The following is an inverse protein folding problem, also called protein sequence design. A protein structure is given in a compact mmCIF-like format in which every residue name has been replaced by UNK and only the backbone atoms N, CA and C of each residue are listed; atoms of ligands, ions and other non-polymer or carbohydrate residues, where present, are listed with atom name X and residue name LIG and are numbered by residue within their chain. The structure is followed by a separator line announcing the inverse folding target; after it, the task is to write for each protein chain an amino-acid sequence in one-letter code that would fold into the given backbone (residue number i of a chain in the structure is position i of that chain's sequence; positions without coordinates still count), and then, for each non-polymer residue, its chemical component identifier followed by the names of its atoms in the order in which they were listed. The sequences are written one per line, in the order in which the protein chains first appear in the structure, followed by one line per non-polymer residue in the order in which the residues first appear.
data_IF_658593600047
#
_entry.id   IF_658593600047
#
_cell.length_a   1.000
_cell.length_b   1.000
_cell.length_c   1.000
_cell.angle_alpha   90.00
_cell.angle_beta   90.00
_cell.angle_gamma   90.00
#
_symmetry.space_group_name_H-M   'P 1'
#
loop_
_entity.id
_entity.type
_entity.pdbx_description
1 polymer ?
#
# COMPACT_ATOMS: atom_id res chain seq x y z
N UNK A 1 4.56 10.58 20.68
CA UNK A 1 4.96 9.89 19.44
C UNK A 1 4.42 9.78 18.25
N UNK A 2 5.02 10.01 17.09
CA UNK A 2 4.53 10.45 16.26
C UNK A 2 4.74 8.79 15.32
N UNK A 3 3.64 8.00 15.65
CA UNK A 3 3.25 7.07 14.70
C UNK A 3 2.61 6.92 13.34
N UNK A 4 3.52 6.85 12.25
CA UNK A 4 2.88 7.06 11.15
C UNK A 4 1.89 5.70 10.81
N UNK A 5 0.22 6.22 11.13
CA UNK A 5 -0.59 5.07 10.46
C UNK A 5 -1.03 5.37 8.86
N UNK A 6 -1.20 3.97 8.76
CA UNK A 6 -1.64 4.41 7.34
C UNK A 6 -3.36 4.36 7.74
N UNK A 7 -3.93 5.03 7.01
CA UNK A 7 -5.36 4.62 6.91
C UNK A 7 -5.77 3.99 6.57
N UNK A 8 -6.32 2.70 7.41
CA UNK A 8 -6.69 1.45 6.92
C UNK A 8 -8.39 1.38 7.08
N UNK A 9 -8.83 0.72 5.87
CA UNK A 9 -10.29 0.64 5.94
C UNK A 9 -11.07 -0.65 5.32
N UNK A 10 -11.58 -1.15 6.35
CA UNK A 10 -12.16 -2.66 6.35
C UNK A 10 -13.58 -2.52 5.65
N UNK A 11 -13.68 -2.52 4.00
CA UNK A 11 -14.66 -2.25 3.34
C UNK A 11 -15.65 -3.57 3.25
N UNK A 12 -15.33 -4.71 3.63
CA UNK A 12 -16.23 -5.63 3.59
C UNK A 12 -15.28 -6.90 4.23
N UNK A 13 -15.92 -8.07 4.53
CA UNK A 13 -14.87 -9.22 4.78
C UNK A 13 -13.80 -9.58 4.28
N UNK A 14 -14.06 -9.44 3.36
CA UNK A 14 -12.76 -9.72 1.47
C UNK A 14 -12.37 -8.48 1.79
N UNK A 15 -12.10 -7.40 1.96
CA UNK A 15 -11.83 -6.64 1.20
C UNK A 15 -11.33 -5.26 2.22
N UNK A 16 -10.02 -4.51 1.73
CA UNK A 16 -9.41 -3.40 2.93
C UNK A 16 -9.01 -2.74 1.87
N UNK A 17 -8.90 -1.26 2.38
CA UNK A 17 -8.52 -0.18 1.43
C UNK A 17 -7.32 0.56 2.45
N UNK A 18 -6.17 0.84 1.90
CA UNK A 18 -5.30 1.79 2.65
C UNK A 18 -4.98 2.69 1.43
N UNK A 19 -5.10 3.60 2.17
CA UNK A 19 -4.76 5.07 1.41
C UNK A 19 -3.56 5.74 1.90
N UNK A 20 -2.66 5.87 0.81
CA UNK A 20 -1.49 6.17 0.53
C UNK A 20 -0.66 7.23 0.17
N UNK A 21 -0.84 8.06 0.53
CA UNK A 21 0.03 9.73 1.11
C UNK A 21 0.91 9.58 -0.53
N UNK A 22 0.80 9.83 -1.80
CA UNK A 22 2.33 9.95 -2.74
C UNK A 22 3.54 11.21 -2.44
N UNK A 23 2.71 12.26 -1.46
CA UNK A 23 3.78 13.46 -1.27
C UNK A 23 4.68 12.43 -0.52
N UNK A 24 4.47 11.15 0.10
CA UNK A 24 5.33 10.74 0.90
C UNK A 24 6.64 9.40 0.53
N UNK A 25 5.79 9.29 -0.86
CA UNK A 25 6.12 7.81 -2.01
C UNK A 25 6.73 8.06 -2.76
N UNK A 26 7.34 7.96 -3.60
CA UNK A 26 7.52 7.55 -4.99
C UNK A 26 6.66 6.88 -5.44
N UNK A 27 6.20 6.85 -7.02
CA UNK A 27 5.32 5.95 -7.60
C UNK A 27 6.50 4.59 -7.93
N UNK A 28 7.36 4.55 -8.17
CA UNK A 28 7.94 3.21 -7.87
C UNK A 28 7.96 2.57 -7.28
N UNK A 29 8.08 3.02 -5.62
CA UNK A 29 7.64 2.04 -4.85
C UNK A 29 6.38 1.30 -4.37
N UNK A 30 5.52 2.19 -4.56
CA UNK A 30 4.27 2.03 -4.91
C UNK A 30 3.76 1.33 -5.80
N UNK A 31 4.40 0.56 -7.15
CA UNK A 31 4.09 -0.27 -8.09
C UNK A 31 4.85 -1.60 -7.36
N UNK A 32 6.13 -1.04 -6.88
CA UNK A 32 6.69 -2.25 -6.50
C UNK A 32 5.94 -3.17 -5.16
N UNK A 33 5.41 -2.34 -4.19
CA UNK A 33 4.43 -2.89 -3.52
C UNK A 33 3.55 -3.62 -3.80
N UNK A 34 2.79 -3.20 -4.73
CA UNK A 34 1.76 -3.62 -5.07
C UNK A 34 2.12 -4.97 -5.99
N UNK A 35 2.75 -4.96 -6.47
CA UNK A 35 3.33 -6.10 -7.93
C UNK A 35 3.53 -6.84 -6.86
N UNK A 36 4.54 -7.01 -5.54
CA UNK A 36 4.72 -7.91 -5.20
C UNK A 36 3.12 -8.87 -4.11
N UNK A 37 2.45 -7.76 -3.38
CA UNK A 37 1.09 -8.13 -3.32
C UNK A 37 -0.09 -8.64 -4.31
N UNK A 38 0.37 -8.73 -5.79
CA UNK A 38 -0.80 -9.01 -6.12
C UNK A 38 -0.49 -10.55 -6.89
N UNK A 39 0.38 -10.97 -6.19
CA UNK A 39 0.70 -12.86 -6.36
C UNK A 39 -0.60 -13.37 -5.89
N UNK A 40 -1.01 -12.92 -4.63
CA UNK A 40 -1.36 -13.37 -3.68
C UNK A 40 -3.11 -12.87 -3.48
N UNK A 41 -3.48 -12.03 -3.69
CA UNK A 41 -4.47 -10.94 -3.25
C UNK A 41 -4.84 -10.18 -4.91
N UNK A 42 -6.31 -9.77 -5.18
CA UNK A 42 -6.47 -8.78 -6.31
C UNK A 42 -6.37 -7.62 -5.54
N UNK A 43 -5.80 -6.42 -6.24
CA UNK A 43 -5.35 -5.60 -5.90
C UNK A 43 -6.16 -4.02 -7.37
N UNK A 44 -6.82 -2.92 -6.56
CA UNK A 44 -7.16 -2.02 -7.37
C UNK A 44 -6.51 -0.89 -6.63
N UNK A 45 -6.46 0.00 -7.34
CA UNK A 45 -5.88 1.50 -6.93
C UNK A 45 -6.65 2.49 -7.82
N UNK A 46 -6.48 3.43 -7.10
CA UNK A 46 -7.58 4.72 -7.36
C UNK A 46 -6.86 5.94 -6.81
N UNK A 47 -7.22 7.06 -7.44
CA UNK A 47 -6.45 8.26 -6.63
C UNK A 47 -8.02 8.92 -6.19
N UNK A 48 -7.42 9.49 -5.21
CA UNK A 48 -9.27 10.22 -4.06
C UNK A 48 -9.81 10.93 -4.87
N UNK A 49 -11.33 11.19 -4.41
CA UNK A 49 -11.64 11.87 -5.85
C UNK A 49 -11.57 13.46 -4.85
N UNK A 50 -11.09 13.28 -3.30
CA UNK A 50 -11.13 14.65 -2.73
C UNK A 50 -9.37 14.91 -2.66
N UNK A 51 -8.88 14.26 -2.63
CA UNK A 51 -7.42 14.65 -2.84
C UNK A 51 -6.39 13.66 -3.67
N UNK A 52 -6.15 14.40 -4.74
CA UNK A 52 -4.93 14.25 -5.86
C UNK A 52 -3.47 13.01 -4.82
N UNK A 53 -3.66 13.49 -4.03
CA UNK A 53 -2.20 12.85 -3.21
C UNK A 53 -2.40 11.64 -2.63
N UNK A 54 -3.89 11.27 -2.28
CA UNK A 54 -3.87 9.72 -2.02
C UNK A 54 -4.73 8.58 -3.29
N UNK A 55 -3.99 7.98 -3.03
CA UNK A 55 -4.11 6.90 -3.79
C UNK A 55 -4.73 5.36 -2.51
N UNK A 56 -5.95 5.12 -3.15
CA UNK A 56 -6.32 4.23 -2.47
C UNK A 56 -6.28 2.56 -3.36
N UNK A 57 -5.50 2.46 -2.00
CA UNK A 57 -5.30 0.71 -2.43
C UNK A 57 -6.44 -0.07 -2.00
N UNK A 58 -7.07 -1.40 -2.68
CA UNK A 58 -7.86 -2.07 -2.00
C UNK A 58 -7.36 -3.43 -2.55
N UNK A 59 -7.37 -4.30 -1.49
CA UNK A 59 -7.29 -5.66 -1.30
C UNK A 59 -8.50 -6.46 -1.04
N UNK A 60 -8.39 -7.13 -2.45
CA UNK A 60 -9.48 -8.09 -2.06
C UNK A 60 -9.06 -10.11 -2.02
N UNK A 61 -9.68 -10.54 -1.35
CA UNK A 61 -9.08 -11.95 -1.59
C UNK A 61 -9.50 -12.72 -2.94
N UNK A 62 -8.30 -13.29 -2.52
CA UNK A 62 -8.38 -14.25 -4.48
C UNK A 62 -8.00 -16.11 -3.69
N UNK A 63 -8.57 -16.70 -4.33
CA UNK A 63 -8.60 -17.87 -4.41
C UNK A 63 -8.84 -18.31 -2.88
N UNK A 64 -7.84 -18.96 -2.26
CA UNK A 64 -7.93 -19.41 -1.20
C UNK A 64 -7.33 -18.55 -0.01
N UNK A 65 -6.52 -17.24 -0.69
CA UNK A 65 -5.94 -16.22 0.12
C UNK A 65 -6.68 -15.47 0.63
N UNK A 66 -7.36 -15.25 1.99
CA UNK A 66 -8.12 -14.57 2.54
C UNK A 66 -7.39 -13.07 2.67
N UNK A 67 -8.31 -11.93 2.46
CA UNK A 67 -7.30 -10.30 3.37
C UNK A 67 -7.65 -10.53 4.73
N UNK A 68 -6.70 -10.00 5.64
CA UNK A 68 -7.15 -9.89 7.40
C UNK A 68 -6.25 -8.76 7.72
N UNK A 69 -6.46 -8.30 8.47
CA UNK A 69 -6.16 -7.28 8.88
C UNK A 69 -4.55 -6.97 9.12
N UNK A 70 -3.78 -8.01 9.30
CA UNK A 70 -2.35 -8.22 8.36
C UNK A 70 -2.06 -7.59 7.64
N UNK A 71 -2.76 -8.09 6.06
CA UNK A 71 -2.47 -7.74 4.80
C UNK A 71 -1.98 -6.17 4.66
N UNK A 72 -3.23 -5.30 5.16
CA UNK A 72 -2.59 -3.77 4.77
C UNK A 72 -1.46 -3.71 5.57
N UNK A 73 -1.28 -4.35 7.11
CA UNK A 73 -0.04 -3.79 8.09
C UNK A 73 1.72 -4.01 7.18
N UNK A 74 1.38 -5.60 6.72
CA UNK A 74 2.53 -5.94 6.02
C UNK A 74 2.46 -5.24 4.53
N UNK A 75 1.73 -4.83 3.76
CA UNK A 75 1.57 -3.85 2.49
C UNK A 75 2.50 -2.40 3.47
N UNK A 76 1.91 -1.98 4.29
CA UNK A 76 2.61 -0.61 4.99
C UNK A 76 4.03 -0.87 5.07
N UNK A 77 4.33 -1.90 5.93
CA UNK A 77 5.92 -1.83 6.20
C UNK A 77 6.38 -2.18 4.58
N UNK A 78 6.21 -2.83 3.69
CA UNK A 78 6.77 -3.28 2.49
C UNK A 78 6.83 -1.90 2.30
N UNK A 79 5.91 -1.08 1.84
CA UNK A 79 6.28 0.72 1.21
C UNK A 79 7.16 1.51 1.84
N UNK A 80 7.03 0.81 3.32
CA UNK A 80 8.10 2.03 3.83
C UNK A 80 9.77 1.42 3.55
N UNK A 81 9.80 0.07 4.05
CA UNK A 81 11.25 -0.53 3.57
C UNK A 81 11.40 -0.13 2.03
N UNK A 82 10.76 -0.32 1.40
CA UNK A 82 11.02 0.09 -0.01
C UNK A 82 11.67 1.43 -0.48
N UNK A 83 10.93 2.36 0.60
CA UNK A 83 11.06 4.23 0.19
C UNK A 83 12.36 3.98 1.02
N UNK A 84 12.59 3.40 1.61
CA UNK A 84 14.09 3.23 2.58
C UNK A 84 15.35 3.41 1.32
N UNK A 85 14.81 1.76 0.94
CA UNK A 85 16.00 1.44 0.17
C UNK A 85 16.12 2.15 -1.24
N UNK A 86 15.05 3.02 -1.72
CA UNK A 86 14.78 3.88 -2.91
C UNK A 86 15.57 5.17 -2.78
N UNK A 87 15.68 5.55 -1.63
CA UNK A 87 16.52 6.79 -0.64
C UNK A 87 18.32 6.07 -0.95
N UNK A 88 18.28 4.97 0.03
CA UNK A 88 20.12 5.13 -0.15
C UNK A 88 20.47 4.83 -1.62
N UNK A 89 19.49 4.26 -2.66
CA UNK A 89 20.12 3.57 -4.03
C UNK A 89 20.20 5.26 -4.60
N UNK A 90 19.41 6.14 -4.02
CA UNK A 90 19.16 7.42 -5.08
C UNK A 90 20.64 8.19 -4.17
N UNK A 91 20.63 8.25 -3.07
CA UNK A 91 21.93 8.76 -2.76
C UNK A 91 23.02 8.09 -3.07
N UNK A 92 23.50 6.98 -3.44
CA UNK A 92 24.70 6.49 -3.68
C UNK A 92 24.53 6.03 -5.29
N UNK A 93 23.27 5.85 -5.58
CA UNK A 93 23.40 6.10 -7.29
C UNK A 93 23.73 7.21 -8.64
#
# INVERSE_FOLDING_TARGET
MAVMKFPVVELAEDKFQVSVDMSLYVKEVLTAAIYKFSHLFYIHQQTDANNQTLVNVIFESKDNNKVTEDVPKQFCNELIDQQIRYNTNAQFG
#
